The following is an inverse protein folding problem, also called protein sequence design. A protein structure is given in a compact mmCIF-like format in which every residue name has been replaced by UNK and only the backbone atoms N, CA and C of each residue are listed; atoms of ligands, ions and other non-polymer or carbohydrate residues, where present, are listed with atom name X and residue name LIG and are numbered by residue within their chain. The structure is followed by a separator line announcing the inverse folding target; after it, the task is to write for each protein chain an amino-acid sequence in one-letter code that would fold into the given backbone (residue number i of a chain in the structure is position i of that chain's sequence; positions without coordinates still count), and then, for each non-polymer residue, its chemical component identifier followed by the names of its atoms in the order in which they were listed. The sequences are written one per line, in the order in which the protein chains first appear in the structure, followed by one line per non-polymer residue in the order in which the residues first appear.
data_IF_167712194292
#
_entry.id   IF_167712194292
#
_cell.length_a   1.000
_cell.length_b   1.000
_cell.length_c   1.000
_cell.angle_alpha   90.00
_cell.angle_beta   90.00
_cell.angle_gamma   90.00
#
_symmetry.space_group_name_H-M   'P 1'
#
loop_
_entity.id
_entity.type
_entity.pdbx_description
1 polymer ?
#
# COMPACT_ATOMS: atom_id res chain seq x y z
N UNK A 1 2.80 -9.45 20.05
CA UNK A 1 3.78 -8.69 19.04
C UNK A 1 4.44 -7.35 18.79
N UNK A 2 5.70 -6.21 19.05
CA UNK A 2 5.78 -5.24 18.95
C UNK A 2 6.66 -5.32 17.62
N UNK A 3 6.43 -4.69 16.95
CA UNK A 3 6.73 -4.54 15.25
C UNK A 3 7.49 -2.84 15.25
N UNK A 4 7.94 -2.64 14.76
CA UNK A 4 8.87 -1.14 14.30
C UNK A 4 7.80 -0.69 13.19
N UNK A 5 7.18 -1.60 12.38
CA UNK A 5 6.24 -1.37 11.07
C UNK A 5 5.53 -2.82 11.36
N UNK A 6 4.24 -2.09 10.37
CA UNK A 6 3.14 -2.86 11.24
C UNK A 6 1.94 -2.49 9.57
N UNK A 7 1.68 -3.14 9.19
CA UNK A 7 1.00 -3.10 7.39
C UNK A 7 -0.45 -4.11 7.86
N UNK A 8 -1.61 -3.56 7.85
CA UNK A 8 -2.88 -4.43 8.10
C UNK A 8 -3.18 -4.72 6.46
N UNK A 9 -3.32 -6.25 6.32
CA UNK A 9 -3.75 -5.88 5.26
C UNK A 9 -4.80 -7.09 4.39
N UNK A 10 -6.36 -6.67 4.04
CA UNK A 10 -7.12 -8.10 4.27
C UNK A 10 -7.02 -8.48 2.58
N UNK A 11 -6.64 -9.99 2.50
CA UNK A 11 -6.43 -10.38 1.29
C UNK A 11 -8.21 -11.30 1.02
N UNK A 12 -7.95 -10.91 -0.87
CA UNK A 12 -8.82 -11.78 -1.51
C UNK A 12 -8.83 -12.68 -2.51
N UNK A 13 -9.36 -12.73 -3.46
CA UNK A 13 -8.93 -13.29 -4.80
C UNK A 13 -10.03 -12.84 -5.74
N UNK A 14 -9.58 -13.12 -6.75
CA UNK A 14 -10.48 -13.12 -8.42
C UNK A 14 -10.66 -14.08 -9.04
N UNK A 15 -11.20 -14.80 -9.26
CA UNK A 15 -10.54 -16.00 -10.51
C UNK A 15 -9.42 -17.04 -10.26
N UNK A 16 -9.09 -16.97 -8.87
CA UNK A 16 -7.95 -17.35 -8.80
C UNK A 16 -6.71 -16.36 -8.38
N UNK A 17 -6.99 -15.17 -8.98
CA UNK A 17 -5.72 -14.02 -8.84
C UNK A 17 -5.92 -13.45 -7.78
N UNK A 18 -4.57 -13.17 -6.55
CA UNK A 18 -4.84 -13.16 -5.45
C UNK A 18 -4.70 -11.02 -5.39
N UNK A 19 -5.04 -10.90 -4.75
CA UNK A 19 -5.56 -9.52 -4.63
C UNK A 19 -5.21 -8.96 -3.04
N UNK A 20 -4.11 -8.40 -2.81
CA UNK A 20 -3.87 -7.69 -1.12
C UNK A 20 -4.34 -6.39 -1.15
N UNK A 21 -5.22 -6.28 -0.31
CA UNK A 21 -5.78 -5.12 0.05
C UNK A 21 -4.94 -4.18 1.33
N UNK A 22 -4.47 -2.99 0.79
CA UNK A 22 -3.45 -2.13 2.17
C UNK A 22 -4.48 -1.57 2.79
N UNK A 23 -4.98 -2.13 3.76
CA UNK A 23 -5.83 -0.99 4.68
C UNK A 23 -5.73 -0.51 6.17
N UNK A 24 -4.36 -0.37 6.35
CA UNK A 24 -3.64 0.32 7.00
C UNK A 24 -2.09 -0.11 7.30
N UNK A 25 -1.61 1.50 8.28
CA UNK A 25 -0.38 1.12 8.45
C UNK A 25 0.41 2.09 7.11
N UNK A 26 0.27 2.32 5.90
CA UNK A 26 1.08 3.11 4.89
C UNK A 26 -0.01 4.31 4.98
N UNK A 27 0.77 5.53 5.25
CA UNK A 27 0.45 7.04 4.63
C UNK A 27 0.36 7.20 3.79
N UNK A 28 -0.94 7.81 3.38
CA UNK A 28 -1.30 8.53 1.99
C UNK A 28 -0.04 8.84 1.53
N UNK A 29 0.90 8.64 -0.48
CA UNK A 29 1.47 9.70 -0.86
C UNK A 29 1.26 10.93 -1.20
N UNK A 30 2.01 11.54 -1.64
CA UNK A 30 2.08 13.26 -2.01
C UNK A 30 1.11 12.60 -3.46
N UNK A 31 0.00 13.79 -3.61
CA UNK A 31 -0.05 13.86 -5.01
C UNK A 31 -1.81 14.55 -5.02
N UNK A 32 -2.36 14.84 -5.97
CA UNK A 32 -3.73 15.59 -5.66
C UNK A 32 -4.62 14.47 -6.90
N UNK A 33 -4.15 13.86 -7.67
CA UNK A 33 -4.38 12.64 -8.59
C UNK A 33 -3.99 11.32 -7.74
N UNK A 34 -4.89 10.10 -8.22
CA UNK A 34 -4.40 8.45 -7.81
C UNK A 34 -2.56 8.67 -8.55
N UNK A 35 -2.78 9.19 -10.54
CA UNK A 35 -1.35 9.12 -10.86
C UNK A 35 -0.43 9.46 -9.91
N UNK A 36 -0.56 10.68 -9.77
CA UNK A 36 0.72 11.37 -8.85
C UNK A 36 0.90 10.49 -7.50
N UNK A 37 0.09 10.10 -7.14
CA UNK A 37 0.10 9.35 -5.51
C UNK A 37 1.13 8.09 -6.03
N UNK A 38 0.70 7.26 -7.23
CA UNK A 38 1.33 6.19 -7.70
C UNK A 38 2.58 6.48 -7.88
N UNK A 39 2.93 7.99 -8.53
CA UNK A 39 4.26 8.08 -8.59
C UNK A 39 5.07 8.49 -7.76
N UNK A 40 4.72 8.85 -6.78
CA UNK A 40 4.77 9.50 -5.27
C UNK A 40 5.54 7.83 -4.57
N UNK A 41 4.86 7.17 -4.84
CA UNK A 41 4.89 6.14 -3.54
C UNK A 41 5.88 5.42 -4.41
N UNK A 42 6.23 5.00 -5.84
CA UNK A 42 7.27 3.99 -6.46
C UNK A 42 8.70 4.96 -5.98
N UNK A 43 8.51 6.67 -6.26
CA UNK A 43 9.80 7.43 -6.02
C UNK A 43 10.28 7.44 -5.05
N UNK A 44 9.47 7.25 -3.66
CA UNK A 44 9.89 7.56 -2.32
C UNK A 44 9.82 6.77 -1.59
N UNK A 45 8.87 5.98 -1.56
CA UNK A 45 8.29 5.07 -0.39
C UNK A 45 8.57 3.26 -1.18
N UNK A 46 9.14 3.27 -1.66
CA UNK A 46 9.46 1.83 -2.38
C UNK A 46 10.02 0.82 -1.41
N UNK A 47 10.69 1.48 -0.30
CA UNK A 47 11.29 0.90 0.55
C UNK A 47 10.45 0.84 1.81
N UNK A 48 9.54 0.69 1.91
CA UNK A 48 8.81 0.30 2.96
C UNK A 48 7.72 -0.81 3.30
#
# INVERSE_FOLDING_TARGET
MRSRTSIRVVSCHAEGEIGDVIVGGVLPPAGRTMMEKMIAMERDHDHI
#
